data_IF_814398327700
#
_entry.id   IF_814398327700
#
_cell.length_a   1.000
_cell.length_b   1.000
_cell.length_c   1.000
_cell.angle_alpha   90.00
_cell.angle_beta   90.00
_cell.angle_gamma   90.00
#
_symmetry.space_group_name_H-M   'P 1'
#
loop_
_entity.id
_entity.type
_entity.pdbx_description
1 polymer ?
#
# COMPACT_ATOMS: atom_id res chain seq x y z
N UNK A 1 -61.54 10.97 2.90
CA UNK A 1 -60.05 11.34 2.38
C UNK A 1 -59.26 11.03 3.47
N UNK A 2 -59.11 9.71 4.42
CA UNK A 2 -58.29 10.32 5.68
C UNK A 2 -57.20 8.61 5.13
N UNK A 3 -57.74 7.14 4.86
CA UNK A 3 -57.31 6.31 4.79
C UNK A 3 -55.91 6.30 3.90
N UNK A 4 -55.92 7.29 3.07
CA UNK A 4 -54.67 6.84 2.00
C UNK A 4 -53.50 7.60 2.62
N UNK A 5 -53.70 8.71 3.62
CA UNK A 5 -52.65 8.92 4.42
C UNK A 5 -51.58 8.26 5.29
N UNK A 6 -52.08 7.29 6.32
CA UNK A 6 -52.10 6.43 6.79
C UNK A 6 -51.20 5.37 6.38
N UNK A 7 -51.38 4.93 5.53
CA UNK A 7 -50.85 4.06 4.26
C UNK A 7 -49.07 4.58 4.13
N UNK A 8 -49.40 5.76 3.65
CA UNK A 8 -48.06 6.77 3.43
C UNK A 8 -47.14 6.71 4.12
N UNK A 9 -47.36 7.16 5.39
CA UNK A 9 -46.68 7.10 6.67
C UNK A 9 -46.17 5.60 7.44
N UNK A 10 -47.20 5.06 7.26
CA UNK A 10 -46.21 3.43 7.52
C UNK A 10 -45.60 3.03 6.79
N UNK A 11 -45.73 3.12 5.32
CA UNK A 11 -44.67 2.82 4.50
C UNK A 11 -43.21 3.78 4.45
N UNK A 12 -42.76 4.89 5.07
CA UNK A 12 -41.72 5.81 5.51
C UNK A 12 -41.06 5.43 6.13
N UNK A 13 -41.60 4.73 7.71
CA UNK A 13 -41.20 4.52 8.93
C UNK A 13 -40.56 3.22 8.62
N UNK A 14 -41.12 2.29 7.74
CA UNK A 14 -40.42 0.59 7.30
C UNK A 14 -39.40 1.48 6.38
N UNK A 15 -39.61 2.00 5.26
CA UNK A 15 -38.41 2.34 4.42
C UNK A 15 -37.12 2.74 5.03
N UNK A 16 -37.10 3.77 6.22
CA UNK A 16 -36.00 4.65 7.40
C UNK A 16 -35.52 3.10 8.21
N UNK A 17 -36.04 2.77 8.96
CA UNK A 17 -35.45 1.52 9.55
C UNK A 17 -35.00 0.32 8.87
N UNK A 18 -34.69 0.35 7.88
CA UNK A 18 -33.72 -0.30 6.82
C UNK A 18 -32.70 0.06 6.32
N UNK A 19 -33.07 1.41 6.30
CA UNK A 19 -31.92 2.45 6.26
C UNK A 19 -31.01 2.82 7.16
N UNK A 20 -31.46 2.05 8.64
CA UNK A 20 -30.69 2.46 9.71
C UNK A 20 -29.81 1.23 9.96
N UNK A 21 -30.42 0.00 9.87
CA UNK A 21 -30.01 -1.71 9.70
C UNK A 21 -28.53 -1.53 8.91
N UNK A 22 -28.67 -0.85 7.54
CA UNK A 22 -27.68 -0.81 6.66
C UNK A 22 -26.09 -0.02 7.43
N UNK A 23 -26.38 0.99 7.75
CA UNK A 23 -25.41 1.48 7.95
C UNK A 23 -24.70 0.80 9.87
N UNK A 24 -25.25 0.08 10.77
CA UNK A 24 -24.97 -0.33 11.83
C UNK A 24 -24.19 -1.92 11.49
N UNK A 25 -24.10 -2.34 9.79
CA UNK A 25 -23.24 -3.17 9.14
C UNK A 25 -21.77 -2.93 9.45
N UNK A 26 -21.58 -1.82 9.13
CA UNK A 26 -19.99 -0.91 8.84
C UNK A 26 -19.54 -0.96 10.11
N UNK A 27 -19.64 -1.08 11.48
CA UNK A 27 -18.77 -0.51 12.58
C UNK A 27 -18.39 -2.11 12.87
N UNK A 28 -17.56 -2.88 12.24
CA UNK A 28 -16.39 -3.81 11.97
C UNK A 28 -15.43 -2.88 12.09
N UNK A 29 -14.86 -2.82 13.86
CA UNK A 29 -13.60 -1.69 14.01
C UNK A 29 -12.70 -1.77 13.53
N UNK A 30 -12.44 -0.41 12.03
CA UNK A 30 -11.09 0.30 11.47
C UNK A 30 -10.34 0.51 13.05
N UNK A 31 -9.33 -0.55 13.21
CA UNK A 31 -8.31 0.03 13.83
C UNK A 31 -7.73 1.59 13.67
N UNK A 32 -7.71 2.54 15.01
CA UNK A 32 -7.08 3.83 14.40
C UNK A 32 -5.83 3.65 13.87
N UNK A 33 -5.44 4.92 13.62
CA UNK A 33 -4.10 4.79 13.29
C UNK A 33 -2.91 4.90 14.14
N UNK A 34 -3.78 4.96 15.61
CA UNK A 34 -2.76 4.95 16.77
C UNK A 34 -2.53 4.12 17.07
N UNK A 35 -3.75 2.93 17.12
CA UNK A 35 -4.16 1.60 17.25
C UNK A 35 -3.04 0.69 16.27
N UNK A 36 -2.79 0.83 15.26
CA UNK A 36 -2.18 0.60 14.27
C UNK A 36 -0.79 0.44 14.53
N UNK A 37 -0.24 1.91 14.79
CA UNK A 37 1.50 2.35 14.85
C UNK A 37 1.77 1.34 16.45
N UNK A 38 0.40 1.40 17.55
CA UNK A 38 1.53 0.45 18.66
C UNK A 38 1.76 -0.54 18.54
N UNK A 39 1.04 -1.04 17.28
CA UNK A 39 0.98 -2.47 16.92
C UNK A 39 2.13 -2.59 16.23
N UNK A 40 2.83 -1.92 15.29
CA UNK A 40 4.44 -2.09 14.47
C UNK A 40 4.91 -1.86 15.66
N UNK A 41 5.23 -0.51 16.76
CA UNK A 41 5.72 -0.58 17.65
C UNK A 41 6.13 -2.00 18.57
N UNK A 42 4.88 -2.64 18.92
CA UNK A 42 5.37 -4.14 19.81
C UNK A 42 6.06 -4.84 18.68
N UNK A 43 5.78 -5.18 17.74
CA UNK A 43 6.53 -5.51 16.73
C UNK A 43 8.23 -5.49 16.93
N UNK A 44 8.56 -4.04 16.23
CA UNK A 44 10.05 -3.60 16.65
C UNK A 44 10.56 -3.98 17.81
N UNK A 45 9.54 -3.05 18.71
CA UNK A 45 10.33 -3.88 20.36
C UNK A 45 10.34 -5.15 20.76
N UNK A 46 10.54 -6.17 19.68
CA UNK A 46 11.21 -7.19 19.47
C UNK A 46 12.46 -7.68 19.27
N UNK A 47 12.85 -6.38 18.34
CA UNK A 47 14.26 -6.14 17.92
C UNK A 47 15.57 -5.62 18.14
N UNK A 48 16.37 -5.38 17.84
CA UNK A 48 17.84 -5.26 18.40
C UNK A 48 17.85 -3.98 17.60
N UNK A 49 16.74 -3.06 17.61
CA UNK A 49 16.94 -1.69 16.98
C UNK A 49 17.09 -0.52 18.25
N UNK A 50 18.25 0.58 18.21
CA UNK A 50 18.18 1.44 19.29
C UNK A 50 16.89 2.28 18.91
N UNK A 51 16.19 3.23 20.00
CA UNK A 51 15.28 3.74 20.18
C UNK A 51 15.29 4.83 18.99
N UNK A 52 16.25 5.25 18.13
CA UNK A 52 16.38 6.30 17.19
C UNK A 52 15.82 5.65 16.17
N UNK A 53 16.37 4.10 16.22
CA UNK A 53 16.08 3.31 14.89
C UNK A 53 14.58 2.85 14.51
N UNK A 54 14.04 2.79 15.92
CA UNK A 54 12.57 2.19 15.90
C UNK A 54 11.49 3.58 15.44
N UNK A 55 12.24 4.66 16.29
CA UNK A 55 11.17 5.83 15.95
C UNK A 55 11.68 5.89 14.74
N UNK A 56 12.55 5.49 13.61
CA UNK A 56 13.00 6.35 12.31
C UNK A 56 12.00 5.68 11.34
N UNK A 57 11.85 3.62 12.01
CA UNK A 57 10.70 3.14 11.39
C UNK A 57 9.97 3.30 11.22
N UNK A 58 9.07 3.55 12.90
CA UNK A 58 8.07 3.58 12.68
C UNK A 58 7.37 4.95 11.81
N UNK A 59 8.35 6.02 12.19
CA UNK A 59 7.66 7.38 11.87
C UNK A 59 7.34 7.14 10.04
N UNK A 60 8.47 6.58 9.26
CA UNK A 60 8.60 6.16 7.99
C UNK A 60 7.33 4.49 7.37
N UNK A 61 7.05 4.24 8.26
CA UNK A 61 6.06 2.97 8.61
C UNK A 61 4.37 4.11 8.42
N UNK A 62 4.15 5.03 9.29
CA UNK A 62 3.26 6.00 9.35
C UNK A 62 3.12 6.62 7.85
N UNK A 63 3.96 7.23 7.53
CA UNK A 63 4.07 7.95 6.19
C UNK A 63 3.23 6.90 5.18
N UNK A 64 4.08 5.72 5.15
CA UNK A 64 3.41 4.68 4.16
C UNK A 64 1.88 4.27 4.60
N UNK A 65 1.31 4.75 6.18
CA UNK A 65 -0.37 4.39 6.28
C UNK A 65 -0.75 5.51 5.66
N UNK A 66 -0.96 6.60 5.65
CA UNK A 66 -0.62 7.94 5.08
C UNK A 66 -0.55 8.28 3.78
N UNK A 67 -0.17 7.49 3.16
CA UNK A 67 0.29 7.04 1.62
C UNK A 67 -1.06 6.81 1.37
N UNK A 68 -1.67 5.59 2.00
CA UNK A 68 -2.58 4.34 1.48
C UNK A 68 -2.06 3.18 1.43
N UNK A 69 -1.20 3.07 1.56
CA UNK A 69 -0.44 1.68 1.63
C UNK A 69 -1.36 0.66 2.93
N UNK A 70 -1.57 -0.47 2.79
CA UNK A 70 -2.51 -1.40 3.65
C UNK A 70 -1.49 -1.24 4.50
N UNK A 71 -2.05 -1.44 5.73
CA UNK A 71 -1.89 -1.88 7.46
C UNK A 71 -0.70 -3.00 7.23
N UNK A 72 -1.56 -4.24 6.69
CA UNK A 72 -1.61 -5.32 6.87
C UNK A 72 -0.08 -5.71 5.80
N UNK A 73 -0.04 -4.94 5.16
CA UNK A 73 1.53 -4.84 3.98
C UNK A 73 2.83 -4.43 4.65
N UNK A 74 2.25 -3.05 5.39
CA UNK A 74 3.45 -2.59 6.27
C UNK A 74 3.96 -3.26 7.13
N UNK A 75 2.96 -3.87 7.79
CA UNK A 75 3.09 -4.72 9.06
C UNK A 75 3.94 -5.97 8.61
N UNK A 76 3.61 -6.64 7.37
CA UNK A 76 4.35 -8.21 7.04
C UNK A 76 5.82 -7.60 6.57
N UNK A 77 6.04 -6.33 6.17
CA UNK A 77 7.78 -5.94 5.58
C UNK A 77 8.31 -6.08 6.97
N UNK A 78 7.83 -5.60 8.28
CA UNK A 78 8.10 -5.00 9.11
C UNK A 78 8.70 -6.63 9.92
N UNK A 79 7.53 -7.26 10.13
CA UNK A 79 7.82 -8.53 10.69
C UNK A 79 8.64 -9.30 10.26
N UNK A 80 8.90 -9.09 8.29
CA UNK A 80 9.64 -10.28 8.39
C UNK A 80 11.21 -9.95 8.11
N UNK A 81 10.88 -8.57 7.88
CA UNK A 81 12.70 -7.72 7.96
C UNK A 81 13.12 -8.05 9.47
N UNK A 82 12.17 -8.14 10.71
CA UNK A 82 13.15 -8.14 12.32
C UNK A 82 13.04 -9.75 12.25
N UNK A 83 12.33 -10.49 11.37
CA UNK A 83 12.56 -12.70 11.19
C UNK A 83 13.81 -12.54 10.73
N UNK A 84 14.33 -11.71 9.44
CA UNK A 84 15.35 -12.05 8.62
C UNK A 84 16.83 -11.18 8.99
N UNK A 85 16.38 -10.36 10.02
CA UNK A 85 17.71 -9.67 10.72
C UNK A 85 17.86 -8.15 10.09
N UNK A 86 17.20 -7.91 9.32
CA UNK A 86 17.37 -6.61 8.39
C UNK A 86 17.91 -5.34 9.53
N UNK A 87 18.93 -4.69 9.04
CA UNK A 87 19.26 -3.39 9.69
C UNK A 87 18.10 -2.54 9.54
N UNK A 88 17.69 -1.70 10.22
CA UNK A 88 16.71 -0.09 10.61
C UNK A 88 17.22 0.45 8.94
N UNK A 89 18.06 0.84 8.73
CA UNK A 89 18.47 1.20 7.65
C UNK A 89 17.63 0.62 6.40
N UNK A 90 17.91 -0.67 6.61
CA UNK A 90 17.56 -1.34 5.43
C UNK A 90 16.12 -1.51 4.71
N UNK A 91 15.43 -1.50 6.21
CA UNK A 91 14.12 -1.44 6.43
C UNK A 91 13.88 -0.20 5.80
N UNK A 92 13.70 1.00 6.48
CA UNK A 92 13.97 2.54 6.02
C UNK A 92 13.57 2.75 4.41
N UNK A 93 15.05 2.02 3.86
CA UNK A 93 15.01 2.32 2.11
C UNK A 93 14.21 1.25 1.40
N UNK A 94 13.77 0.17 2.43
CA UNK A 94 12.24 -0.23 1.09
C UNK A 94 11.49 0.40 1.45
N UNK A 95 10.88 1.03 2.59
CA UNK A 95 9.85 1.89 2.59
C UNK A 95 10.07 2.99 1.89
N UNK A 96 11.20 4.20 1.92
CA UNK A 96 11.65 4.98 1.20
C UNK A 96 11.22 4.45 -0.27
N UNK A 97 11.38 3.45 -0.83
CA UNK A 97 10.97 3.19 -1.93
C UNK A 97 9.73 3.04 -2.81
N UNK A 98 8.76 2.44 -1.42
CA UNK A 98 7.71 2.40 -1.77
C UNK A 98 6.77 3.21 -1.57
N UNK A 99 7.18 4.31 -0.58
CA UNK A 99 6.48 5.75 -0.51
C UNK A 99 6.66 6.62 -1.41
N UNK A 100 7.74 6.95 -2.10
CA UNK A 100 7.82 7.66 -3.01
C UNK A 100 7.54 6.75 -4.72
N UNK A 101 7.37 5.77 -4.32
CA UNK A 101 6.33 5.40 -5.79
C UNK A 101 5.01 5.67 -5.52
N UNK A 102 4.74 5.72 -4.35
CA UNK A 102 3.05 5.28 -4.16
C UNK A 102 2.67 7.06 -4.35
N UNK A 103 3.49 8.15 -3.60
CA UNK A 103 3.74 9.47 -3.71
C UNK A 103 3.60 10.08 -5.31
N UNK A 104 4.51 9.13 -6.18
CA UNK A 104 4.54 9.55 -7.38
C UNK A 104 3.21 9.21 -8.03
N UNK A 105 2.27 8.37 -7.30
CA UNK A 105 0.80 7.83 -8.20
C UNK A 105 1.42 6.90 -8.29
N UNK A 106 2.52 5.91 -8.67
CA UNK A 106 2.88 4.77 -9.57
C UNK A 106 2.38 3.90 -8.74
N UNK A 107 2.25 2.43 -9.05
CA UNK A 107 1.35 1.17 -8.65
C UNK A 107 2.77 0.48 -7.38
N UNK A 108 3.10 0.92 -6.41
CA UNK A 108 3.39 0.65 -5.30
C UNK A 108 3.26 -1.19 -5.02
N UNK A 109 2.25 -1.31 -5.30
CA UNK A 109 1.80 -2.87 -4.87
C UNK A 109 2.37 -4.00 -5.58
N UNK A 110 3.05 -3.44 -6.97
CA UNK A 110 3.98 -4.56 -7.60
C UNK A 110 5.50 -4.35 -6.62
N UNK A 111 5.92 -3.44 -6.18
CA UNK A 111 7.08 -2.93 -5.27
C UNK A 111 7.02 -4.24 -4.11
N UNK A 112 5.66 -4.04 -3.64
CA UNK A 112 5.70 -4.58 -2.14
C UNK A 112 5.46 -6.11 -2.70
N UNK A 113 4.62 -6.26 -3.61
CA UNK A 113 4.87 -7.88 -4.31
C UNK A 113 5.86 -8.36 -4.15
N UNK A 114 6.84 -7.74 -4.59
CA UNK A 114 8.51 -8.46 -4.81
C UNK A 114 9.44 -7.90 -3.77
N UNK A 115 9.02 -6.49 -2.79
CA UNK A 115 9.76 -7.69 -1.45
C UNK A 115 9.42 -8.62 -0.81
N UNK A 116 8.00 -8.93 -0.87
CA UNK A 116 7.28 -10.21 0.01
C UNK A 116 7.79 -11.49 -1.21
N UNK A 117 8.03 -11.33 -2.60
CA UNK A 117 8.61 -12.79 -2.91
C UNK A 117 10.05 -12.79 -2.40
N UNK A 118 10.75 -11.61 -2.71
CA UNK A 118 12.05 -11.72 -1.68
C UNK A 118 12.63 -12.67 -0.27
N UNK A 119 11.69 -11.70 0.36
CA UNK A 119 11.31 -12.81 1.74
C UNK A 119 11.29 -14.03 1.85
N UNK A 120 10.19 -14.93 0.79
CA UNK A 120 9.26 -15.96 0.92
C UNK A 120 10.80 -16.46 0.18
N UNK A 121 11.48 -16.27 -0.85
CA UNK A 121 12.84 -17.12 -1.18
C UNK A 121 14.23 -16.66 -0.16
N UNK A 122 14.21 -15.99 0.86
CA UNK A 122 15.12 -15.62 1.55
C UNK A 122 16.31 -14.79 0.68
N UNK A 123 15.95 -14.26 0.03
CA UNK A 123 17.14 -13.19 -0.20
C UNK A 123 17.60 -12.50 0.43
N UNK A 124 18.90 -12.14 0.22
CA UNK A 124 19.78 -10.69 0.70
C UNK A 124 19.41 -9.76 0.42
N UNK A 125 18.77 -8.92 1.77
CA UNK A 125 18.41 -8.04 1.78
C UNK A 125 18.81 -6.44 0.73
N UNK A 126 20.47 -6.62 0.59
CA UNK A 126 20.89 -6.08 -0.72
C UNK A 126 20.07 -6.13 -2.23
N UNK A 127 20.44 -7.58 -2.41
CA UNK A 127 19.58 -7.60 -4.03
C UNK A 127 18.36 -7.49 -3.29
N UNK A 128 17.41 -7.63 -2.53
CA UNK A 128 15.59 -6.94 -2.19
C UNK A 128 15.60 -5.29 -2.70
N UNK A 129 16.51 -4.48 -1.75
CA UNK A 129 16.71 -3.37 -2.26
C UNK A 129 17.04 -2.66 -3.77
N UNK A 130 17.84 -3.72 -3.79
CA UNK A 130 18.50 -2.77 -5.53
C UNK A 130 17.50 -3.82 -6.47
N UNK A 131 16.69 -4.37 -6.60
CA UNK A 131 15.59 -5.28 -7.17
C UNK A 131 14.26 -4.46 -7.25
N UNK A 132 13.89 -3.76 -6.09
CA UNK A 132 12.91 -3.07 -5.45
C UNK A 132 13.09 -1.63 -6.40
N UNK A 133 14.17 -0.97 -6.57
CA UNK A 133 14.62 0.35 -6.97
C UNK A 133 14.95 0.22 -8.21
N UNK A 134 15.26 -0.77 -9.14
CA UNK A 134 15.43 -0.82 -10.29
C UNK A 134 14.03 -1.06 -10.97
N UNK A 135 13.18 -2.00 -9.88
CA UNK A 135 11.34 -2.26 -10.58
C UNK A 135 10.51 -0.66 -10.70
N UNK A 136 10.93 0.42 -9.30
CA UNK A 136 10.78 1.49 -9.14
C UNK A 136 11.04 2.86 -10.26
N UNK A 137 12.21 2.44 -11.15
CA UNK A 137 12.67 3.06 -11.91
C UNK A 137 11.93 2.90 -13.23
N UNK A 138 11.88 1.63 -13.63
CA UNK A 138 11.11 0.65 -14.37
C UNK A 138 9.79 1.41 -14.38
N UNK A 139 9.16 1.73 -13.95
CA UNK A 139 7.78 2.14 -13.23
C UNK A 139 7.71 3.87 -13.71
N UNK A 140 8.98 4.78 -13.36
CA UNK A 140 9.11 6.16 -13.78
C UNK A 140 8.88 5.77 -15.38
N UNK A 141 9.78 5.38 -15.81
CA UNK A 141 10.11 5.45 -17.36
C UNK A 141 8.75 4.72 -17.94
N UNK A 142 8.16 3.74 -17.63
CA UNK A 142 6.96 3.07 -18.11
C UNK A 142 5.59 4.17 -18.04
N UNK A 143 5.86 4.86 -16.76
CA UNK A 143 4.92 5.83 -16.98
C UNK A 143 5.30 7.48 -18.23
N UNK A 144 6.39 7.77 -18.10
CA UNK A 144 7.12 8.73 -19.04
C UNK A 144 7.05 8.71 -19.99
N UNK A 145 6.75 7.07 -20.69
CA UNK A 145 6.69 6.66 -21.98
C UNK A 145 4.81 6.70 -22.46
N UNK A 146 4.29 6.36 -21.19
CA UNK A 146 2.57 6.22 -21.63
C UNK A 146 2.41 7.55 -21.53
N UNK A 147 2.69 8.71 -21.03
CA UNK A 147 2.34 10.36 -21.02
C UNK A 147 2.82 10.48 -22.48
N UNK A 148 4.12 10.82 -22.44
CA UNK A 148 4.17 11.20 -24.53
C UNK A 148 3.30 10.15 -25.43
N UNK A 149 3.04 8.79 -25.11
CA UNK A 149 2.16 8.47 -25.97
C UNK A 149 0.89 8.95 -26.23
N UNK A 150 0.17 9.42 -24.73
CA UNK A 150 -0.78 10.44 -24.71
C UNK A 150 -1.00 11.63 -25.21
N UNK A 151 0.38 12.39 -24.91
CA UNK A 151 0.21 13.97 -25.43
C UNK A 151 0.17 13.49 -27.58
N UNK A 152 0.58 12.66 -27.49
CA UNK A 152 0.72 12.12 -29.16
C UNK A 152 -0.53 12.14 -29.48
N UNK A 153 -1.69 11.92 -29.24
CA UNK A 153 -2.86 11.08 -29.31
C UNK A 153 -3.08 10.11 -28.88
N UNK A 154 -2.30 9.15 -28.67
CA UNK A 154 -3.26 7.54 -28.41
C UNK A 154 -3.87 7.45 -27.33
N UNK A 155 -4.88 6.92 -27.67
CA UNK A 155 -5.95 6.43 -27.16
C UNK A 155 -5.87 5.30 -25.88
N UNK A 156 -4.84 4.88 -24.43
CA UNK A 156 -4.65 4.03 -23.75
C UNK A 156 -5.90 3.77 -22.67
N UNK A 157 -6.61 2.20 -22.45
CA UNK A 157 -7.32 2.06 -21.36
C UNK A 157 -6.68 1.19 -20.48
N UNK A 158 -7.03 1.88 -19.24
CA UNK A 158 -6.37 1.20 -17.99
C UNK A 158 -4.79 1.69 -17.92
N UNK A 159 -4.45 3.04 -17.83
CA UNK A 159 -3.37 3.30 -17.83
C UNK A 159 -2.57 3.36 -17.11
N UNK A 160 -2.81 2.62 -15.36
CA UNK A 160 -2.27 2.32 -13.97
C UNK A 160 -1.52 0.87 -14.57
N UNK A 161 -2.55 -0.40 -14.97
CA UNK A 161 -2.40 -1.43 -15.51
C UNK A 161 -1.26 -1.72 -16.65
N UNK A 162 -1.46 -0.76 -17.52
CA UNK A 162 -0.56 -0.40 -18.61
C UNK A 162 1.28 -0.06 -18.25
N UNK A 163 1.11 1.17 -17.70
CA UNK A 163 1.93 1.90 -16.83
C UNK A 163 2.81 0.21 -16.29
N UNK A 164 2.30 -0.99 -15.43
CA UNK A 164 3.14 -2.32 -15.01
C UNK A 164 3.46 -2.98 -15.66
N UNK A 165 2.51 -2.89 -16.96
CA UNK A 165 3.16 -4.70 -17.88
C UNK A 165 4.42 -3.57 -18.73
N UNK A 166 4.24 -2.18 -19.23
CA UNK A 166 5.27 -1.55 -19.93
C UNK A 166 6.85 -1.81 -18.43
N UNK A 167 6.70 -1.54 -17.20
CA UNK A 167 7.56 -1.43 -16.88
C UNK A 167 8.48 -2.69 -16.07
N UNK A 168 7.23 -4.19 -16.49
CA UNK A 168 8.02 -5.55 -16.29
C UNK A 168 8.35 -5.91 -17.93
N UNK A 169 8.07 -4.67 -18.68
CA UNK A 169 9.03 -5.78 -19.93
C UNK A 169 9.98 -4.87 -20.40
N UNK A 170 10.39 -3.64 -19.72
CA UNK A 170 11.86 -2.88 -19.18
C UNK A 170 12.89 -4.04 -18.64
N UNK A 171 11.95 -4.27 -17.45
CA UNK A 171 13.20 -5.02 -16.87
C UNK A 171 13.82 -6.64 -17.41
N UNK A 172 13.13 -6.57 -18.43
CA UNK A 172 13.73 -7.79 -19.20
C UNK A 172 15.36 -7.31 -20.52
N UNK A 173 15.15 -6.13 -20.95
CA UNK A 173 16.23 -5.12 -21.18
C UNK A 173 17.61 -4.83 -20.85
N UNK A 174 17.67 -5.20 -19.25
CA UNK A 174 18.65 -4.86 -18.52
C UNK A 174 19.57 -5.95 -18.32
N UNK A 175 20.19 -6.50 -18.69
CA UNK A 175 21.74 -7.43 -18.53
C UNK A 175 21.60 -7.34 -17.09
N UNK A 176 21.33 -8.78 -16.57
CA UNK A 176 21.46 -8.99 -15.14
C UNK A 176 23.09 -9.41 -14.35
#
# INVERSE_FOLDING_TARGET
MKLKKNKIILSSITLLTIFCFAISAFSAGTSTMDEQIEQLKDIIDSSFYSAFQSRMILNTAQDLLESGIPFEDTKNIIENSVEESFDAYSIKKVFDVILDTQQEGLPAESLINKVNEGFAKNVNKTIIISVISAKAENLKTANEILNEALQEGLEINGEEEMVGILADSLENDVPG
#
